data_IF_600075882123
#
_entry.id   IF_600075882123
#
_cell.length_a   1.000
_cell.length_b   1.000
_cell.length_c   1.000
_cell.angle_alpha   90.00
_cell.angle_beta   90.00
_cell.angle_gamma   90.00
#
_symmetry.space_group_name_H-M   'P 1'
#
loop_
_entity.id
_entity.type
_entity.pdbx_description
1 polymer ?
#
# COMPACT_ATOMS: atom_id res chain seq x y z
N UNK A 1 -3.97 24.52 23.28
CA UNK A 1 -4.07 23.57 22.11
C UNK A 1 -5.60 22.60 22.16
N UNK A 2 -5.87 22.75 20.77
CA UNK A 2 -7.42 22.08 20.83
C UNK A 2 -7.13 20.48 20.51
N UNK A 3 -8.65 19.85 20.28
CA UNK A 3 -8.65 18.77 20.56
C UNK A 3 -8.03 18.05 19.38
N UNK A 4 -8.25 18.65 17.91
CA UNK A 4 -7.64 18.67 16.59
C UNK A 4 -6.11 17.94 16.59
N UNK A 5 -5.39 19.14 17.17
CA UNK A 5 -4.17 18.92 17.42
C UNK A 5 -3.15 18.34 18.08
N UNK A 6 -4.25 17.54 19.46
CA UNK A 6 -3.62 16.58 19.57
C UNK A 6 -3.76 15.13 19.21
N UNK A 7 -4.19 14.99 18.04
CA UNK A 7 -4.10 13.82 17.03
C UNK A 7 -3.25 13.52 15.75
N UNK A 8 -2.20 15.55 15.70
CA UNK A 8 -1.36 15.51 14.89
C UNK A 8 -0.38 14.40 14.55
N UNK A 9 0.45 13.93 16.02
CA UNK A 9 1.08 12.71 16.24
C UNK A 9 0.77 11.85 15.94
N UNK A 10 -0.53 11.58 16.28
CA UNK A 10 -0.89 10.00 15.99
C UNK A 10 -1.05 9.87 14.62
N UNK A 11 -1.61 10.91 14.25
CA UNK A 11 -1.78 11.18 12.42
C UNK A 11 -0.74 10.96 11.42
N UNK A 12 0.35 11.50 12.37
CA UNK A 12 2.15 11.29 11.55
C UNK A 12 2.59 9.81 11.59
N UNK A 13 2.57 9.41 12.72
CA UNK A 13 2.88 7.85 13.11
C UNK A 13 2.17 6.81 12.09
N UNK A 14 0.43 6.94 11.90
CA UNK A 14 -0.06 5.78 11.31
C UNK A 14 0.08 6.15 9.64
N UNK A 15 -0.05 7.85 8.99
CA UNK A 15 0.91 8.07 7.63
C UNK A 15 2.22 6.91 7.16
N UNK A 16 3.26 7.36 8.30
CA UNK A 16 4.22 7.30 8.14
C UNK A 16 4.47 5.52 7.84
N UNK A 17 3.64 4.50 8.91
CA UNK A 17 3.42 3.48 8.83
C UNK A 17 2.32 3.14 7.91
N UNK A 18 1.61 3.74 6.91
CA UNK A 18 0.93 3.28 6.12
C UNK A 18 2.23 3.55 4.82
N UNK A 19 2.96 4.63 4.69
CA UNK A 19 3.97 4.56 3.55
C UNK A 19 5.25 3.56 3.55
N UNK A 20 5.99 2.97 4.92
CA UNK A 20 6.80 1.96 5.16
C UNK A 20 5.70 0.44 4.40
N UNK A 21 4.26 0.49 4.59
CA UNK A 21 4.28 -0.68 4.21
C UNK A 21 4.10 -0.63 2.66
N UNK A 22 3.82 0.70 2.39
CA UNK A 22 3.60 0.48 0.82
C UNK A 22 4.86 0.52 -0.07
N UNK A 23 6.41 0.72 0.43
CA UNK A 23 7.19 0.70 0.38
C UNK A 23 7.83 -0.97 0.34
N UNK A 24 7.26 -1.92 1.37
CA UNK A 24 7.88 -2.89 1.17
C UNK A 24 6.51 -3.76 0.30
N UNK A 25 5.63 -3.28 0.24
CA UNK A 25 5.03 -3.89 -1.02
C UNK A 25 5.36 -4.09 -2.42
N UNK A 26 5.96 -2.01 -3.08
CA UNK A 26 6.41 -2.29 -4.09
C UNK A 26 7.87 -2.95 -4.41
N UNK A 27 8.65 -3.59 -2.65
CA UNK A 27 9.86 -4.25 -3.27
C UNK A 27 9.50 -5.40 -3.43
N UNK A 28 7.95 -6.03 -2.42
CA UNK A 28 7.84 -7.50 -2.87
C UNK A 28 7.58 -7.98 -4.35
N UNK A 29 6.53 -6.75 -4.81
CA UNK A 29 6.27 -6.81 -6.03
C UNK A 29 7.35 -6.91 -7.15
N UNK A 30 8.32 -6.00 -7.14
CA UNK A 30 9.35 -6.20 -7.88
C UNK A 30 10.19 -7.79 -7.75
N UNK A 31 10.10 -7.95 -6.65
CA UNK A 31 10.83 -9.21 -6.17
C UNK A 31 9.95 -10.66 -7.22
N UNK A 32 8.66 -10.51 -7.02
CA UNK A 32 7.67 -11.32 -7.57
C UNK A 32 8.03 -11.37 -9.18
N UNK A 33 8.02 -10.15 -9.57
CA UNK A 33 8.08 -9.81 -10.89
C UNK A 33 9.65 -10.38 -11.54
N UNK A 34 10.32 -10.42 -10.76
CA UNK A 34 12.13 -11.22 -11.12
C UNK A 34 11.42 -12.37 -10.97
N UNK A 35 11.06 -13.09 -9.56
CA UNK A 35 11.02 -14.55 -10.30
C UNK A 35 10.19 -15.07 -11.55
N UNK A 36 8.84 -14.49 -11.64
CA UNK A 36 7.99 -14.81 -12.60
C UNK A 36 9.04 -14.73 -13.81
N UNK A 37 9.87 -13.88 -14.04
CA UNK A 37 10.60 -13.44 -15.37
C UNK A 37 11.23 -14.67 -15.47
N UNK A 38 12.10 -15.48 -14.52
CA UNK A 38 12.53 -16.10 -14.26
C UNK A 38 12.14 -17.13 -14.71
N UNK A 39 11.02 -17.61 -13.95
CA UNK A 39 9.70 -19.22 -14.25
C UNK A 39 9.93 -19.18 -15.74
N UNK A 40 9.36 -17.96 -16.38
CA UNK A 40 8.97 -17.94 -17.80
C UNK A 40 10.09 -18.64 -18.57
N UNK A 41 11.39 -18.00 -18.63
CA UNK A 41 12.44 -17.91 -18.76
C UNK A 41 12.64 -19.31 -19.38
N UNK A 42 12.46 -19.85 -17.66
CA UNK A 42 13.01 -21.32 -17.75
C UNK A 42 12.11 -22.39 -18.41
N UNK A 43 10.64 -21.53 -18.35
CA UNK A 43 9.70 -22.92 -19.12
C UNK A 43 9.91 -22.74 -20.60
N UNK A 44 10.12 -21.41 -21.15
CA UNK A 44 10.90 -21.14 -22.44
C UNK A 44 11.85 -22.03 -22.96
N UNK A 45 12.59 -22.01 -22.05
CA UNK A 45 13.85 -22.64 -22.73
C UNK A 45 13.79 -24.40 -22.45
N UNK A 46 12.88 -24.61 -21.62
CA UNK A 46 12.34 -26.30 -21.66
C UNK A 46 11.31 -26.70 -22.91
N UNK A 47 10.63 -25.80 -23.10
CA UNK A 47 9.87 -26.21 -24.38
C UNK A 47 10.63 -26.22 -25.50
N UNK A 48 11.39 -24.76 -25.92
CA UNK A 48 12.89 -24.93 -26.95
C UNK A 48 13.54 -26.27 -26.83
N UNK A 49 14.16 -26.55 -25.49
CA UNK A 49 14.84 -28.04 -25.34
C UNK A 49 14.31 -29.48 -25.76
N UNK A 50 12.47 -29.00 -25.98
CA UNK A 50 11.81 -30.17 -25.68
C UNK A 50 11.80 -30.80 -27.42
N UNK A 51 12.24 -30.05 -28.46
CA UNK A 51 12.18 -30.38 -29.91
C UNK A 51 13.26 -31.12 -30.20
N UNK A 52 13.00 -32.23 -30.97
CA UNK A 52 14.13 -33.41 -31.47
C UNK A 52 14.94 -32.65 -32.24
N UNK A 53 16.26 -32.67 -31.95
CA UNK A 53 16.83 -32.51 -33.52
C UNK A 53 16.56 -33.16 -34.59
N UNK A 54 16.29 -32.24 -35.45
CA UNK A 54 16.00 -32.37 -37.16
C UNK A 54 16.83 -32.88 -37.52
N UNK A 55 16.67 -34.22 -38.27
CA UNK A 55 17.95 -35.89 -39.03
C UNK A 55 19.17 -36.20 -38.60
N UNK A 56 18.96 -37.61 -38.54
CA UNK A 56 19.86 -38.22 -38.58
C UNK A 56 19.66 -39.73 -36.95
N UNK A 57 19.95 -40.21 -37.54
CA UNK A 57 20.70 -41.47 -36.17
C UNK A 57 21.02 -40.97 -34.71
N UNK A 58 20.48 -40.94 -34.01
CA UNK A 58 20.75 -40.30 -32.37
C UNK A 58 22.19 -40.97 -31.49
N UNK A 59 23.21 -41.20 -31.64
CA UNK A 59 23.88 -42.43 -30.75
C UNK A 59 23.50 -42.40 -29.35
N UNK A 60 22.75 -43.70 -28.79
CA UNK A 60 22.54 -43.40 -27.39
C UNK A 60 22.54 -42.98 -25.89
N UNK A 61 24.42 -42.46 -26.16
CA UNK A 61 25.02 -41.81 -25.29
C UNK A 61 24.27 -40.61 -25.06
N UNK A 62 24.31 -39.85 -26.56
CA UNK A 62 23.85 -38.26 -26.25
C UNK A 62 22.39 -38.37 -26.19
N UNK A 63 21.28 -39.37 -26.53
CA UNK A 63 20.17 -39.33 -26.12
C UNK A 63 19.69 -39.59 -24.55
N UNK A 64 20.72 -40.31 -24.09
CA UNK A 64 21.04 -40.39 -22.42
C UNK A 64 21.21 -39.23 -22.01
N UNK A 65 22.12 -38.39 -22.43
CA UNK A 65 22.59 -37.12 -21.77
C UNK A 65 21.31 -35.91 -21.92
N UNK A 66 20.70 -35.99 -22.92
CA UNK A 66 19.60 -35.39 -22.89
C UNK A 66 18.00 -35.55 -22.51
N UNK A 67 18.40 -36.88 -21.89
CA UNK A 67 17.27 -36.86 -21.13
C UNK A 67 17.56 -36.84 -19.69
N UNK A 68 18.37 -36.91 -19.44
CA UNK A 68 18.83 -36.17 -17.77
C UNK A 68 18.86 -34.73 -17.62
N UNK A 69 19.26 -34.10 -18.73
CA UNK A 69 19.14 -32.62 -18.69
C UNK A 69 17.56 -32.12 -19.14
N UNK A 70 17.30 -32.89 -19.43
CA UNK A 70 15.86 -32.49 -19.53
C UNK A 70 14.78 -32.83 -18.14
N UNK A 71 15.22 -33.67 -17.49
CA UNK A 71 14.61 -34.05 -16.04
C UNK A 71 15.19 -32.69 -15.23
N UNK A 72 16.29 -32.29 -15.17
CA UNK A 72 17.11 -31.55 -14.47
C UNK A 72 16.26 -30.41 -14.58
N UNK A 73 15.97 -29.71 -15.94
CA UNK A 73 15.29 -29.16 -15.92
C UNK A 73 13.83 -28.88 -15.82
N UNK A 74 12.82 -29.94 -15.80
CA UNK A 74 11.51 -30.13 -15.00
C UNK A 74 12.17 -29.57 -13.52
N UNK A 75 12.81 -30.58 -13.16
CA UNK A 75 12.96 -30.20 -11.82
C UNK A 75 13.40 -28.15 -11.15
N UNK A 76 14.03 -27.73 -12.14
CA UNK A 76 14.55 -26.24 -11.79
C UNK A 76 13.04 -25.53 -11.60
N UNK A 77 12.29 -26.36 -13.31
CA UNK A 77 10.94 -25.25 -13.65
C UNK A 77 9.93 -25.64 -12.51
N UNK A 78 10.01 -26.55 -11.80
CA UNK A 78 9.38 -26.88 -10.32
C UNK A 78 9.56 -26.31 -8.96
N UNK A 79 11.01 -26.31 -8.69
CA UNK A 79 11.98 -24.90 -7.76
C UNK A 79 11.69 -23.94 -8.27
N UNK A 80 11.61 -22.84 -9.24
CA UNK A 80 11.54 -21.73 -9.31
C UNK A 80 9.77 -21.55 -8.94
N UNK A 81 8.91 -22.85 -9.63
CA UNK A 81 7.41 -22.34 -9.36
C UNK A 81 7.45 -22.33 -7.73
N UNK A 82 7.66 -23.04 -7.27
CA UNK A 82 7.51 -22.99 -5.85
C UNK A 82 8.14 -21.59 -5.04
N UNK A 83 9.14 -21.18 -5.57
CA UNK A 83 9.79 -19.88 -5.42
C UNK A 83 8.72 -18.75 -5.18
N UNK A 84 8.49 -19.00 -6.91
CA UNK A 84 7.47 -17.66 -6.92
C UNK A 84 5.89 -17.73 -6.38
N UNK A 85 5.39 -19.14 -6.34
CA UNK A 85 4.04 -19.07 -5.21
C UNK A 85 4.60 -19.03 -3.69
N UNK A 86 5.34 -18.74 -3.32
CA UNK A 86 5.89 -18.44 -2.05
C UNK A 86 6.56 -17.18 -2.30
N UNK A 87 6.81 -16.36 -3.03
CA UNK A 87 7.51 -14.67 -3.43
C UNK A 87 5.61 -14.16 -3.19
N UNK A 88 4.04 -14.57 -4.02
CA UNK A 88 2.99 -14.38 -4.00
C UNK A 88 2.21 -14.26 -2.97
N UNK A 89 2.78 -15.38 -1.79
CA UNK A 89 2.21 -15.69 -0.58
C UNK A 89 2.92 -14.62 0.30
N UNK A 90 4.23 -14.26 0.54
CA UNK A 90 4.81 -13.08 0.89
C UNK A 90 4.20 -11.44 0.52
N UNK A 91 4.05 -10.93 -0.95
CA UNK A 91 3.12 -10.46 -1.48
C UNK A 91 1.97 -9.73 -0.92
N UNK A 92 1.33 -10.96 -0.49
CA UNK A 92 -0.26 -11.02 -0.24
C UNK A 92 0.03 -10.77 1.55
N UNK A 93 0.65 -10.86 2.17
CA UNK A 93 0.64 -10.61 3.93
C UNK A 93 1.59 -8.90 3.72
N UNK A 94 2.36 -8.50 2.75
CA UNK A 94 2.83 -7.11 2.52
C UNK A 94 0.85 -6.01 2.32
N UNK A 95 0.55 -6.76 1.19
CA UNK A 95 -0.78 -6.10 0.93
C UNK A 95 -2.16 -5.96 1.75
N UNK A 96 -1.86 -7.12 2.84
CA UNK A 96 -2.84 -7.10 4.01
C UNK A 96 -2.89 -6.09 5.19
N UNK A 97 -1.21 -6.18 5.50
CA UNK A 97 -0.53 -5.00 6.19
C UNK A 97 -0.70 -3.43 5.67
N UNK A 98 -0.74 -3.06 4.50
CA UNK A 98 -0.79 -2.06 3.63
C UNK A 98 -2.42 -2.01 3.63
N UNK A 99 -3.26 -2.68 4.08
CA UNK A 99 -4.63 -2.18 3.60
C UNK A 99 -5.00 -2.03 5.12
N UNK A 100 -4.71 -2.74 5.99
CA UNK A 100 -4.62 -2.77 7.66
C UNK A 100 -4.13 -0.99 7.99
N UNK A 101 -3.22 -0.80 7.42
CA UNK A 101 -2.31 0.60 7.80
C UNK A 101 -3.30 2.06 7.12
N UNK A 102 -3.79 1.69 5.92
CA UNK A 102 -4.50 2.44 5.32
C UNK A 102 -5.88 2.81 6.00
N UNK A 103 -6.61 2.26 6.32
CA UNK A 103 -7.59 2.05 7.15
C UNK A 103 -7.29 3.37 8.26
N UNK A 104 -6.48 2.21 9.08
CA UNK A 104 -6.15 3.32 10.45
C UNK A 104 -6.08 4.51 10.13
N UNK A 105 -4.91 5.16 9.31
CA UNK A 105 -4.63 6.40 8.71
C UNK A 105 -6.31 6.84 8.67
N UNK A 106 -7.00 6.61 7.64
CA UNK A 106 -8.20 7.09 6.81
C UNK A 106 -8.90 7.88 8.16
N UNK A 107 -9.29 6.18 9.00
CA UNK A 107 -10.19 6.61 10.65
C UNK A 107 -9.53 7.69 11.44
N UNK A 108 -8.03 7.30 11.37
CA UNK A 108 -7.42 9.41 12.39
C UNK A 108 -8.23 10.42 11.29
N UNK A 109 -7.73 10.55 10.31
CA UNK A 109 -8.17 11.61 9.29
C UNK A 109 -9.80 11.84 9.49
N UNK A 110 -10.30 11.41 9.41
CA UNK A 110 -12.29 11.55 9.64
C UNK A 110 -12.59 12.05 11.04
N UNK A 111 -11.72 11.50 11.82
CA UNK A 111 -11.22 11.73 13.18
C UNK A 111 -11.05 13.19 13.61
N UNK A 112 -9.91 13.65 12.99
CA UNK A 112 -9.34 14.73 13.38
C UNK A 112 -10.46 15.79 12.65
N UNK A 113 -10.83 15.23 11.25
CA UNK A 113 -11.67 16.41 10.57
C UNK A 113 -13.16 16.60 11.02
N UNK A 114 -12.91 15.41 12.12
CA UNK A 114 -14.64 15.81 12.93
C UNK A 114 -14.35 16.96 14.09
N UNK A 115 -13.21 16.76 14.67
CA UNK A 115 -13.07 17.99 15.64
C UNK A 115 -12.38 19.21 15.41
N UNK A 116 -11.72 19.58 13.75
CA UNK A 116 -11.75 20.73 13.24
C UNK A 116 -13.09 21.07 13.04
N UNK A 117 -13.77 20.72 12.57
CA UNK A 117 -15.39 20.88 12.01
C UNK A 117 -16.08 21.54 13.58
N UNK A 118 -15.78 20.84 14.35
CA UNK A 118 -16.52 21.16 15.95
C UNK A 118 -16.07 22.32 16.41
N UNK A 119 -14.55 22.45 16.37
CA UNK A 119 -13.37 23.40 17.15
C UNK A 119 -14.00 24.71 16.15
N UNK A 120 -14.07 24.49 15.20
CA UNK A 120 -14.71 26.04 14.15
C UNK A 120 -16.29 26.06 14.39
N UNK A 121 -16.91 25.44 14.58
CA UNK A 121 -18.68 26.01 14.96
C UNK A 121 -18.29 26.61 16.20
N UNK A 122 -18.05 26.12 17.17
CA UNK A 122 -17.95 26.85 18.74
C UNK A 122 -17.15 28.05 18.62
N UNK A 123 -15.49 28.25 17.95
CA UNK A 123 -15.16 29.66 17.96
C UNK A 123 -16.16 30.48 16.95
N UNK A 124 -17.20 30.07 15.50
CA UNK A 124 -17.78 30.97 14.80
C UNK A 124 -18.96 31.37 15.91
N UNK A 125 -19.34 30.15 16.85
CA UNK A 125 -20.87 30.40 18.04
C UNK A 125 -20.24 31.58 18.97
N UNK A 126 -19.14 31.85 19.29
CA UNK A 126 -18.05 32.64 20.16
C UNK A 126 -18.16 33.86 19.76
N UNK A 127 -17.64 34.13 18.16
CA UNK A 127 -17.85 35.19 17.52
C UNK A 127 -19.09 36.13 17.93
N UNK A 128 -19.80 35.39 17.01
CA UNK A 128 -21.75 35.87 17.03
C UNK A 128 -22.00 35.76 18.29
N UNK A 129 -21.65 35.76 19.26
CA UNK A 129 -21.95 36.33 20.63
C UNK A 129 -21.39 37.50 21.27
N UNK A 130 -20.18 37.18 20.62
CA UNK A 130 -19.16 38.88 20.90
C UNK A 130 -19.47 39.87 20.51
N UNK A 131 -20.07 39.90 19.11
CA UNK A 131 -20.55 41.09 18.32
C UNK A 131 -22.18 41.27 18.43
N UNK A 132 -23.09 40.16 19.07
CA UNK A 132 -23.94 40.46 19.49
C UNK A 132 -24.27 41.57 20.82
N UNK A 133 -23.28 41.17 21.67
CA UNK A 133 -23.10 42.25 22.99
C UNK A 133 -22.55 43.03 22.96
N UNK A 134 -21.68 43.32 21.82
CA UNK A 134 -20.83 44.63 21.61
C UNK A 134 -22.01 45.37 20.60
N UNK A 135 -22.92 44.94 19.82
CA UNK A 135 -24.49 45.58 19.15
C UNK A 135 -25.51 46.15 20.16
N UNK A 136 -25.61 45.09 20.94
CA UNK A 136 -27.33 45.35 22.15
C UNK A 136 -26.13 46.56 23.19
N UNK A 137 -25.23 46.82 23.37
CA UNK A 137 -24.39 47.49 24.09
C UNK A 137 -24.38 49.26 23.34
N UNK A 138 -23.85 49.10 22.02
CA UNK A 138 -24.25 50.34 21.04
C UNK A 138 -25.40 51.14 21.75
N UNK A 139 -26.61 49.76 21.03
CA UNK A 139 -28.03 50.27 21.28
C UNK A 139 -28.39 50.53 22.38
N UNK A 140 -27.65 50.34 23.78
CA UNK A 140 -28.35 51.16 24.62
C UNK A 140 -27.36 52.59 24.99
N UNK A 141 -26.63 52.67 24.72
CA UNK A 141 -26.09 53.73 24.88
C UNK A 141 -26.42 54.78 23.83
N UNK A 142 -26.51 54.35 22.65
CA UNK A 142 -27.66 55.52 21.70
C UNK A 142 -28.90 55.86 22.62
N UNK A 143 -29.74 55.11 23.28
CA UNK A 143 -30.96 55.23 24.15
C UNK A 143 -30.08 56.06 25.16
N UNK A 144 -29.27 56.58 25.71
CA UNK A 144 -28.82 56.97 26.92
C UNK A 144 -28.45 58.87 26.59
N UNK A 145 -28.21 58.48 25.47
CA UNK A 145 -27.68 60.10 24.81
C UNK A 145 -29.31 60.72 25.21
N UNK A 146 -29.58 61.59 25.71
CA UNK A 146 -30.79 62.51 24.73
C UNK A 146 -30.22 63.76 24.24
N UNK A 147 -30.86 63.94 22.77
CA UNK A 147 -31.14 64.64 21.96
C UNK A 147 -30.80 66.49 22.85
#
# INVERSE_FOLDING_TARGET
>A
MTRSQRLDPLLRVAQQRQDDAAREVAERDRALAEQEARLDALRRYAEEYAAPPSGGTIAPALLANRLAFRAKLETAVEQQSRIVDNSRRHRDVERARLLLASRDTKVLEQLAGSYRAQETRVAEQRVQRELDDLGARRVRADQEEPR
#
